data_IF_577922439408
#
_entry.id   IF_577922439408
#
_cell.length_a   1.000
_cell.length_b   1.000
_cell.length_c   1.000
_cell.angle_alpha   90.00
_cell.angle_beta   90.00
_cell.angle_gamma   90.00
#
_symmetry.space_group_name_H-M   'P 1'
#
loop_
_entity.id
_entity.type
_entity.pdbx_description
1 polymer ?
#
# COMPACT_ATOMS: atom_id res chain seq x y z
N UNK A 1 -4.09 3.61 -12.02
CA UNK A 1 -3.42 2.79 -10.42
C UNK A 1 -3.41 1.46 -10.66
N UNK A 2 -2.35 0.96 -9.99
CA UNK A 2 -2.02 -0.54 -9.88
C UNK A 2 -1.57 -0.89 -8.61
N UNK A 3 -1.88 -0.33 -7.13
CA UNK A 3 -2.14 -0.97 -6.37
C UNK A 3 -2.66 0.22 -5.31
N UNK A 4 -4.02 0.14 -4.79
CA UNK A 4 -4.96 1.00 -3.83
C UNK A 4 -4.45 0.99 -2.30
N UNK A 5 -3.87 1.41 -1.12
CA UNK A 5 -3.72 1.73 0.01
C UNK A 5 -4.66 2.05 0.95
N UNK A 6 -5.06 1.78 2.10
CA UNK A 6 -5.82 2.00 2.53
C UNK A 6 -5.78 1.86 4.23
N UNK A 7 -5.41 2.89 5.32
CA UNK A 7 -5.36 2.66 6.27
C UNK A 7 -6.35 2.93 7.69
N UNK A 8 -6.06 3.15 8.49
CA UNK A 8 -7.05 3.63 10.03
C UNK A 8 -6.04 5.06 10.09
N UNK A 9 -5.25 5.33 9.84
CA UNK A 9 -4.21 6.79 9.89
C UNK A 9 -3.94 7.35 8.71
N UNK A 10 -3.57 8.53 8.67
CA UNK A 10 -3.37 9.34 7.34
C UNK A 10 -2.40 8.81 7.06
N UNK A 11 -2.67 8.60 5.84
CA UNK A 11 -1.36 8.06 4.58
C UNK A 11 -0.45 9.05 4.21
N UNK A 12 0.77 9.29 3.98
CA UNK A 12 1.61 10.47 3.50
C UNK A 12 1.63 10.02 1.86
N UNK A 13 1.45 11.08 1.46
CA UNK A 13 1.92 11.50 -0.39
C UNK A 13 3.14 11.48 -0.42
N UNK A 14 3.70 10.63 -1.88
CA UNK A 14 4.74 10.50 -2.38
C UNK A 14 5.71 10.22 -3.55
N UNK A 15 6.32 10.97 -4.02
CA UNK A 15 6.77 11.12 -5.25
C UNK A 15 7.86 10.70 -5.65
N UNK A 16 8.41 9.13 -6.01
CA UNK A 16 9.82 8.85 -6.53
C UNK A 16 9.66 9.04 -8.08
N UNK A 17 10.25 10.27 -8.22
CA UNK A 17 9.88 10.71 -9.83
C UNK A 17 11.18 10.16 -10.62
N UNK A 18 12.35 9.47 -10.19
CA UNK A 18 13.24 8.66 -10.71
C UNK A 18 13.01 7.35 -11.27
N UNK A 19 12.23 6.62 -10.23
CA UNK A 19 11.72 5.48 -10.50
C UNK A 19 10.81 5.40 -10.80
N UNK A 20 9.91 6.23 -11.08
CA UNK A 20 8.48 6.74 -11.88
C UNK A 20 7.49 5.83 -11.17
N UNK A 21 7.13 5.99 -9.88
CA UNK A 21 6.66 5.62 -8.86
C UNK A 21 5.76 6.81 -8.39
N UNK A 22 4.25 6.81 -8.21
CA UNK A 22 3.80 8.35 -7.22
C UNK A 22 2.68 7.77 -6.29
N UNK A 23 2.60 7.91 -5.27
CA UNK A 23 2.05 7.31 -3.89
C UNK A 23 1.24 9.06 -3.23
N UNK A 24 -0.27 8.92 -4.38
CA UNK A 24 -0.96 10.32 -4.35
C UNK A 24 -2.50 10.02 -3.62
N UNK A 25 -2.69 10.72 -2.95
CA UNK A 25 -4.47 11.11 -2.59
C UNK A 25 -5.23 9.99 -3.44
N UNK A 26 -6.42 9.32 -3.68
CA UNK A 26 -7.25 8.84 -4.43
C UNK A 26 -8.26 10.06 -4.89
N UNK A 27 -8.98 9.93 -6.21
CA UNK A 27 -10.30 10.49 -6.69
C UNK A 27 -11.15 9.51 -5.79
N UNK A 28 -12.33 9.94 -6.17
CA UNK A 28 -13.52 9.58 -5.45
C UNK A 28 -13.66 8.01 -6.06
N UNK A 29 -12.97 6.89 -6.15
CA UNK A 29 -13.11 5.76 -6.22
C UNK A 29 -13.81 4.95 -5.35
N UNK A 30 -15.17 4.84 -5.33
CA UNK A 30 -15.97 4.17 -4.21
C UNK A 30 -15.32 2.43 -4.34
N UNK A 31 -14.38 2.24 -3.55
CA UNK A 31 -13.90 0.64 -3.82
C UNK A 31 -15.04 -0.27 -3.16
N UNK A 32 -15.73 -1.31 -3.55
CA UNK A 32 -16.53 -2.00 -3.13
C UNK A 32 -16.25 -2.64 -1.71
N UNK A 33 -14.59 -2.61 -1.90
CA UNK A 33 -13.61 -3.76 -0.94
C UNK A 33 -13.35 -2.83 0.56
N UNK A 34 -13.02 -1.18 0.22
CA UNK A 34 -12.35 -0.88 1.42
C UNK A 34 -13.00 -0.36 2.91
N UNK A 35 -12.59 -0.59 3.87
CA UNK A 35 -13.38 -0.06 4.99
C UNK A 35 -12.48 0.96 5.67
N UNK A 36 -11.72 1.01 5.15
CA UNK A 36 -10.43 1.98 6.29
C UNK A 36 -10.43 3.90 5.60
N UNK A 37 -10.80 4.68 6.34
CA UNK A 37 -11.00 6.06 6.22
C UNK A 37 -9.82 6.80 5.26
N UNK A 38 -8.74 6.28 5.26
CA UNK A 38 -7.67 7.03 4.62
C UNK A 38 -7.33 6.22 3.36
N UNK A 39 -7.14 6.92 2.75
CA UNK A 39 -6.53 5.88 1.12
C UNK A 39 -5.54 7.07 0.09
N UNK A 40 -4.67 6.19 -0.42
CA UNK A 40 -3.87 6.65 -1.43
C UNK A 40 -3.52 5.68 -2.75
N UNK A 41 -3.77 6.13 -3.75
CA UNK A 41 -3.53 5.57 -5.03
C UNK A 41 -2.17 5.41 -5.74
N UNK A 42 -1.70 4.59 -6.12
CA UNK A 42 0.03 4.41 -6.17
C UNK A 42 -0.19 3.70 -7.85
N UNK A 43 0.65 4.66 -8.84
CA UNK A 43 1.17 4.01 -9.85
C UNK A 43 2.34 4.19 -9.93
N UNK A 44 3.12 2.86 -10.83
CA UNK A 44 4.25 2.35 -11.30
C UNK A 44 4.54 2.26 -12.31
N UNK A 45 5.40 2.40 -12.91
CA UNK A 45 6.15 1.81 -14.69
C UNK A 45 6.72 0.86 -14.32
N UNK A 46 6.96 0.04 -13.43
CA UNK A 46 7.74 -0.65 -13.34
C UNK A 46 7.43 -1.74 -12.15
N UNK A 47 7.54 -2.78 -12.46
CA UNK A 47 7.27 -4.32 -11.34
C UNK A 47 8.18 -4.18 -10.20
N UNK A 48 9.82 -3.49 -10.56
CA UNK A 48 10.98 -3.81 -9.79
C UNK A 48 10.49 -2.96 -8.35
N UNK A 49 9.67 -1.99 -8.75
CA UNK A 49 9.37 -0.97 -7.51
C UNK A 49 8.57 -1.11 -6.50
N UNK A 50 8.05 -2.87 -6.39
CA UNK A 50 7.43 -3.09 -5.03
C UNK A 50 7.40 -2.92 -4.08
N UNK A 51 9.04 -2.82 -4.03
CA UNK A 51 10.02 -2.70 -2.61
C UNK A 51 9.85 -1.60 -1.84
N UNK A 52 9.69 -0.37 -3.02
CA UNK A 52 9.44 1.23 -2.46
C UNK A 52 8.01 0.85 -1.93
N UNK A 53 6.89 0.71 -2.08
CA UNK A 53 5.92 0.22 -1.78
C UNK A 53 5.83 -0.15 -0.20
N UNK A 54 6.89 -1.41 -0.46
CA UNK A 54 7.11 -2.16 1.14
C UNK A 54 7.87 -1.23 2.00
N UNK A 55 8.84 -0.82 1.79
CA UNK A 55 9.58 0.50 2.38
C UNK A 55 8.70 1.84 2.49
N UNK A 56 8.13 2.02 2.08
CA UNK A 56 6.76 3.23 2.26
C UNK A 56 6.32 2.51 3.47
N UNK A 57 5.07 1.25 3.26
CA UNK A 57 4.10 0.63 4.71
C UNK A 57 5.20 0.29 5.89
N UNK A 58 6.73 0.02 5.67
CA UNK A 58 7.13 0.25 6.80
C UNK A 58 7.61 1.47 7.84
N UNK A 59 7.94 2.32 7.00
CA UNK A 59 8.10 3.91 7.59
C UNK A 59 7.25 4.06 7.71
N UNK A 60 5.80 4.44 7.35
CA UNK A 60 4.77 4.67 7.64
C UNK A 60 4.19 3.91 9.44
N UNK A 61 4.54 2.60 8.72
CA UNK A 61 4.20 1.70 10.57
C UNK A 61 4.63 2.20 11.53
N UNK A 62 6.28 2.40 11.69
CA UNK A 62 6.92 3.32 12.68
C UNK A 62 6.83 4.38 12.99
N UNK A 63 5.59 5.02 12.52
CA UNK A 63 5.49 6.50 13.07
C UNK A 63 4.21 6.55 13.89
N UNK A 64 3.93 4.63 13.82
CA UNK A 64 2.57 4.72 15.22
C UNK A 64 2.59 3.76 15.39
N UNK A 65 1.89 3.66 17.11
CA UNK A 65 1.99 2.38 18.06
C UNK A 65 0.89 1.42 17.37
N UNK A 66 -0.05 1.61 16.57
CA UNK A 66 -0.96 0.75 15.57
C UNK A 66 -1.09 0.99 14.43
N UNK A 67 -1.17 0.01 13.32
CA UNK A 67 -1.42 0.67 12.55
C UNK A 67 -2.78 -0.47 12.11
N UNK A 68 -3.75 -0.20 10.94
CA UNK A 68 -4.36 -1.36 9.98
C UNK A 68 -4.77 -0.64 8.80
N UNK A 69 -4.06 -1.53 7.38
CA UNK A 69 -3.96 -1.42 6.00
C UNK A 69 -4.30 -2.08 5.56
N UNK A 70 -4.87 -1.81 4.46
CA UNK A 70 -5.19 -2.69 3.43
C UNK A 70 -5.02 -2.18 2.11
N UNK A 71 -4.36 -3.26 1.21
CA UNK A 71 -3.72 -3.41 -0.27
C UNK A 71 -5.08 -3.88 -1.05
N UNK A 72 -4.95 -3.31 -1.91
CA UNK A 72 -5.86 -4.10 -3.26
C UNK A 72 -4.89 -3.72 -4.10
N UNK A 73 -4.23 -4.86 -5.08
CA UNK A 73 -3.59 -4.92 -5.88
C UNK A 73 -4.18 -5.60 -7.16
N UNK A 74 -4.40 -4.68 -8.57
CA UNK A 74 -4.40 -5.28 -9.37
C UNK A 74 -4.02 -6.35 -10.16
N UNK A 75 -2.47 -6.32 -10.82
CA UNK A 75 -1.99 -7.50 -11.00
C UNK A 75 -1.65 -8.35 -9.93
N UNK A 76 -1.87 -9.72 -10.53
CA UNK A 76 -1.78 -11.21 -10.04
C UNK A 76 -0.09 -11.26 -9.41
N UNK A 77 0.38 -11.26 -10.78
CA UNK A 77 2.06 -11.20 -9.76
C UNK A 77 2.46 -10.06 -8.91
N UNK A 78 1.90 -9.05 -9.19
CA UNK A 78 2.37 -8.10 -7.90
C UNK A 78 1.90 -8.39 -6.31
N UNK A 79 0.75 -9.33 -6.55
CA UNK A 79 -0.36 -9.56 -5.48
C UNK A 79 0.30 -10.58 -4.76
N UNK A 80 1.22 -11.48 -5.66
CA UNK A 80 1.48 -12.92 -5.02
C UNK A 80 3.32 -11.99 -4.47
N UNK A 81 4.04 -11.19 -4.67
CA UNK A 81 5.23 -10.60 -4.54
C UNK A 81 5.27 -9.65 -3.33
N UNK A 82 3.86 -8.97 -3.67
CA UNK A 82 3.49 -8.41 -1.96
C UNK A 82 3.22 -8.92 -0.70
N UNK A 83 2.49 -10.34 -1.04
CA UNK A 83 2.32 -11.06 0.06
C UNK A 83 3.36 -11.76 0.47
N UNK A 84 4.46 -12.00 -0.16
CA UNK A 84 5.54 -12.81 0.06
C UNK A 84 6.53 -11.56 0.90
N UNK A 85 6.47 -10.17 0.10
CA UNK A 85 7.35 -9.25 1.01
C UNK A 85 6.77 -8.78 2.10
N UNK A 86 5.72 -8.99 2.59
CA UNK A 86 4.96 -8.42 3.75
C UNK A 86 4.74 -9.98 4.65
N UNK A 87 4.66 -10.85 4.32
CA UNK A 87 4.56 -11.94 5.43
C UNK A 87 5.14 -12.43 6.39
N UNK A 88 6.72 -12.08 5.91
CA UNK A 88 7.71 -11.89 7.41
C UNK A 88 7.52 -11.00 8.14
N UNK A 89 7.18 -10.10 8.55
CA UNK A 89 6.46 -8.80 9.22
C UNK A 89 5.51 -9.47 10.72
N UNK A 90 6.11 -10.43 11.65
CA UNK A 90 5.19 -10.40 12.68
C UNK A 90 5.44 -9.12 13.51
N UNK A 91 4.38 -7.98 13.08
CA UNK A 91 4.13 -7.05 13.72
C UNK A 91 2.73 -7.22 14.82
N UNK A 92 3.08 -7.02 16.24
CA UNK A 92 1.96 -7.77 17.03
C UNK A 92 0.66 -6.61 16.95
N UNK A 93 1.11 -5.67 16.55
CA UNK A 93 0.23 -4.18 16.47
C UNK A 93 -0.05 -3.54 15.45
N UNK A 94 0.59 -4.44 14.57
CA UNK A 94 0.25 -3.72 12.69
C UNK A 94 -0.11 -5.25 12.04
N UNK A 95 -1.71 -4.65 11.40
CA UNK A 95 -2.10 -5.69 10.31
C UNK A 95 -2.25 -4.91 9.30
N UNK A 96 -1.73 -5.69 8.36
CA UNK A 96 -1.54 -5.36 6.74
C UNK A 96 -2.66 -6.58 6.21
N UNK A 97 -3.82 -6.18 5.41
CA UNK A 97 -4.42 -7.23 4.61
C UNK A 97 -4.46 -6.73 3.25
N UNK A 98 -4.18 -8.18 2.48
CA UNK A 98 -3.85 -7.84 1.05
C UNK A 98 -4.73 -8.78 0.30
N UNK A 99 -5.83 -7.66 -0.61
CA UNK A 99 -6.91 -8.36 -1.77
C UNK A 99 -6.24 -8.34 -3.59
N UNK A 100 -6.94 -9.33 -3.85
CA UNK A 100 -7.11 -8.30 -5.97
C UNK A 100 -8.23 -7.50 -5.38
N UNK A 101 -7.78 -6.55 -6.52
CA UNK A 101 -8.67 -5.12 -7.11
C UNK A 101 -9.38 -5.76 -8.38
#
# INVERSE_FOLDING_TARGET
>A
MDIFIASNRQLPIRYYVQESVWIRRGGSTKLPDVTLPFFVEVEMKHPHNLAIIRDYIFDFQRQYKQTEIQLLIKDIAHLATMQEMLSHVKQIHHTITIYPL
#
